data_IF_272686652818
#
_entry.id   IF_272686652818
#
_cell.length_a   1.000
_cell.length_b   1.000
_cell.length_c   1.000
_cell.angle_alpha   90.00
_cell.angle_beta   90.00
_cell.angle_gamma   90.00
#
_symmetry.space_group_name_H-M   'P 1'
#
loop_
_entity.id
_entity.type
_entity.pdbx_description
1 polymer ?
#
# COMPACT_ATOMS: atom_id res chain seq x y z
N UNK A 1 5.91 6.39 11.24
CA UNK A 1 6.05 4.51 11.24
C UNK A 1 5.46 4.48 10.52
N UNK A 2 5.52 3.35 9.35
CA UNK A 2 4.40 3.33 8.55
C UNK A 2 4.50 1.58 8.23
N UNK A 3 2.85 1.32 8.35
CA UNK A 3 2.47 0.13 8.93
C UNK A 3 2.05 -0.42 6.74
N UNK A 4 2.46 -1.16 6.69
CA UNK A 4 2.22 -1.99 4.74
C UNK A 4 1.70 -2.98 5.06
N UNK A 5 0.56 -3.01 5.95
CA UNK A 5 -0.23 -4.19 5.36
C UNK A 5 -0.55 -4.72 4.26
N UNK A 6 -0.72 -5.93 3.53
CA UNK A 6 -0.98 -6.51 2.52
C UNK A 6 -2.33 -6.91 2.29
N UNK A 7 -3.30 -6.99 3.21
CA UNK A 7 -4.90 -7.10 3.06
C UNK A 7 -5.73 -6.85 2.64
N UNK A 8 -5.01 -5.45 2.25
CA UNK A 8 -6.26 -4.68 1.20
C UNK A 8 -5.63 -5.30 -0.40
N UNK A 9 -5.13 -5.98 -0.59
CA UNK A 9 -4.53 -6.36 -1.77
C UNK A 9 -5.75 -7.21 -2.58
N UNK A 10 -5.96 -6.64 -3.59
CA UNK A 10 -6.98 -7.43 -4.46
C UNK A 10 -7.11 -9.34 -4.48
N UNK A 11 -7.43 -9.67 -3.88
CA UNK A 11 -7.92 -11.65 -3.92
C UNK A 11 -6.93 -12.24 -2.57
N UNK A 12 -6.68 -10.94 -1.52
CA UNK A 12 -6.45 -11.18 -0.19
C UNK A 12 -7.45 -12.15 0.57
N UNK A 13 -7.72 -13.41 0.86
CA UNK A 13 -8.69 -14.20 1.92
C UNK A 13 -9.55 -13.72 2.72
N UNK A 14 -8.43 -12.87 3.84
CA UNK A 14 -9.21 -11.60 4.72
C UNK A 14 -9.80 -10.22 4.72
N UNK A 15 -9.28 -9.72 3.31
CA UNK A 15 -9.23 -8.42 2.62
C UNK A 15 -10.49 -8.66 1.69
N UNK A 16 -11.43 -8.97 2.49
CA UNK A 16 -12.72 -8.78 1.51
C UNK A 16 -13.80 -7.67 1.78
N UNK A 17 -13.14 -7.15 0.37
CA UNK A 17 -13.51 -5.56 0.01
C UNK A 17 -12.82 -4.82 -0.47
N UNK A 18 -11.52 -4.96 -0.45
CA UNK A 18 -10.31 -3.94 -1.13
C UNK A 18 -10.01 -4.19 -2.75
N UNK A 19 -9.67 -3.89 -3.68
CA UNK A 19 -9.01 -3.61 -4.74
C UNK A 19 -7.50 -3.21 -4.93
N UNK A 20 -6.82 -2.57 -3.79
CA UNK A 20 -5.62 -2.54 -4.07
C UNK A 20 -4.39 -3.44 -5.01
N UNK A 21 -3.22 -2.96 -5.47
CA UNK A 21 -2.06 -3.37 -6.09
C UNK A 21 -1.04 -3.48 -5.40
N UNK A 22 -0.01 -4.32 -5.90
CA UNK A 22 1.23 -3.64 -5.21
C UNK A 22 2.10 -2.20 -5.34
N UNK A 23 2.04 -1.89 -6.30
CA UNK A 23 2.21 -0.80 -7.33
C UNK A 23 1.31 0.58 -6.17
N UNK A 24 0.23 0.09 -5.50
CA UNK A 24 -0.68 0.98 -4.84
C UNK A 24 0.22 1.75 -3.45
N UNK A 25 0.45 0.55 -2.64
CA UNK A 25 1.43 0.18 -1.31
C UNK A 25 3.02 0.95 -2.06
N UNK A 26 3.40 0.87 -3.09
CA UNK A 26 4.51 1.56 -2.95
C UNK A 26 5.10 2.76 -3.67
N UNK A 27 3.94 3.18 -4.21
CA UNK A 27 3.44 4.46 -4.11
C UNK A 27 3.42 5.33 -3.06
N UNK A 28 2.26 4.56 -2.19
CA UNK A 28 2.33 5.37 -0.58
C UNK A 28 3.42 5.03 0.51
N UNK A 29 4.38 4.46 0.11
CA UNK A 29 5.28 4.42 0.32
C UNK A 29 6.93 5.43 -0.53
N UNK A 30 6.97 5.53 -1.33
CA UNK A 30 7.17 6.37 -2.33
C UNK A 30 7.22 8.05 -1.67
N UNK A 31 5.72 8.05 -1.43
CA UNK A 31 5.28 9.42 -0.63
C UNK A 31 5.67 9.52 0.69
N UNK A 32 5.78 8.55 1.43
CA UNK A 32 6.22 8.75 2.92
C UNK A 32 7.92 8.94 2.88
N UNK A 33 8.81 8.30 1.87
CA UNK A 33 9.78 8.62 1.86
C UNK A 33 10.04 10.02 1.46
N UNK A 34 9.73 10.56 0.02
CA UNK A 34 9.87 12.19 -0.30
C UNK A 34 9.64 13.16 0.63
N UNK A 35 9.02 12.69 2.05
CA UNK A 35 8.83 13.54 3.28
C UNK A 35 10.01 13.89 4.22
N UNK A 36 11.26 13.36 4.24
CA UNK A 36 12.64 12.95 4.36
C UNK A 36 12.47 13.32 5.81
N UNK A 37 11.54 12.62 6.23
CA UNK A 37 11.60 12.88 8.00
C UNK A 37 12.25 10.85 7.83
N UNK A 38 12.84 10.63 9.24
CA UNK A 38 12.70 9.36 9.79
C UNK A 38 11.90 8.47 9.75
N UNK A 39 11.77 6.96 8.35
CA UNK A 39 11.09 6.70 8.46
C UNK A 39 11.26 4.76 8.73
N UNK A 40 10.45 4.18 9.78
CA UNK A 40 10.03 2.91 9.72
C UNK A 40 9.25 2.13 8.95
N UNK A 41 9.25 1.48 8.34
CA UNK A 41 8.45 0.76 7.54
C UNK A 41 8.50 -0.49 8.41
N UNK A 42 6.84 -1.28 8.19
CA UNK A 42 6.89 -2.46 9.06
C UNK A 42 5.81 -3.34 7.73
N UNK A 43 6.04 -4.26 8.20
CA UNK A 43 5.01 -5.36 7.24
C UNK A 43 3.50 -5.26 8.27
N UNK A 44 2.74 -6.50 8.12
CA UNK A 44 1.24 -6.35 8.78
C UNK A 44 0.58 -7.41 8.29
N UNK A 45 -0.84 -7.38 7.70
CA UNK A 45 -1.65 -8.39 7.67
C UNK A 45 -1.47 -8.68 6.07
N UNK A 46 -1.85 -9.42 5.68
CA UNK A 46 -1.72 -10.33 4.35
C UNK A 46 -1.41 -11.69 4.17
N UNK A 47 -2.38 -12.84 3.47
CA UNK A 47 -2.77 -13.97 3.52
C UNK A 47 -2.77 -14.45 2.51
N UNK A 48 -2.22 -13.77 1.19
CA UNK A 48 -2.04 -14.23 -0.24
C UNK A 48 -0.20 -14.42 0.03
N UNK A 49 0.66 -15.65 0.29
CA UNK A 49 1.95 -15.06 0.94
C UNK A 49 2.81 -14.62 -0.46
N UNK A 50 2.04 -15.18 -1.86
CA UNK A 50 2.82 -14.79 -3.03
C UNK A 50 2.68 -13.12 -3.07
N UNK A 51 1.56 -13.10 -2.75
CA UNK A 51 1.33 -11.24 -3.11
C UNK A 51 1.72 -10.29 -2.09
N UNK A 52 1.86 -11.08 -1.03
CA UNK A 52 2.68 -10.14 0.17
C UNK A 52 4.30 -10.13 -0.33
N UNK A 53 4.53 -11.05 -0.55
CA UNK A 53 6.12 -10.99 -0.93
C UNK A 53 6.54 -10.14 -2.15
N UNK A 54 5.45 -9.88 -2.92
CA UNK A 54 5.30 -9.03 -4.44
C UNK A 54 5.36 -7.50 -3.69
N UNK A 55 4.60 -7.41 -3.02
CA UNK A 55 4.03 -6.25 -2.13
C UNK A 55 5.47 -5.69 -1.32
N UNK A 56 6.12 -6.13 -0.75
CA UNK A 56 6.50 -6.18 0.24
C UNK A 56 8.08 -5.84 -0.30
N UNK A 57 8.90 -6.49 -1.65
CA UNK A 57 9.69 -6.21 -2.93
C UNK A 57 9.27 -5.25 -3.43
N UNK A 58 8.28 -4.67 -3.87
CA UNK A 58 7.63 -3.17 -4.57
C UNK A 58 7.93 -2.04 -3.57
N UNK A 59 7.58 -2.82 -2.26
CA UNK A 59 7.66 -1.12 -0.96
C UNK A 59 9.26 -1.00 -0.94
N UNK A 60 9.81 -2.16 -0.74
CA UNK A 60 11.24 -1.80 -0.78
C UNK A 60 12.32 -0.99 -1.58
N UNK A 61 12.02 -1.47 -3.34
CA UNK A 61 12.35 -1.13 -3.95
C UNK A 61 12.03 0.64 -4.09
N UNK A 62 10.73 0.79 -3.78
CA UNK A 62 10.35 2.13 -3.67
C UNK A 62 10.81 2.82 -2.29
N UNK A 63 11.18 2.04 -1.21
CA UNK A 63 12.00 3.38 -0.07
C UNK A 63 13.70 3.57 -0.98
N UNK A 64 14.21 2.16 -1.67
CA UNK A 64 15.32 2.52 -1.83
C UNK A 64 15.70 3.73 -3.37
N UNK A 65 14.41 3.88 -3.92
CA UNK A 65 14.22 4.48 -4.97
C UNK A 65 15.00 3.62 -6.10
N UNK A 66 14.46 2.69 -6.14
CA UNK A 66 15.19 2.02 -7.42
C UNK A 66 13.86 1.29 -8.25
N UNK A 67 14.43 1.11 -9.37
CA UNK A 67 13.22 0.34 -10.18
C UNK A 67 13.79 -1.25 -9.93
N UNK A 68 12.59 -2.21 -10.42
CA UNK A 68 12.62 -3.44 -10.66
C UNK A 68 12.20 -3.81 -11.81
N UNK A 69 12.73 -5.09 -12.89
CA UNK A 69 12.36 -5.76 -13.60
C UNK A 69 10.74 -6.25 -13.01
N UNK A 70 9.93 -6.35 -13.66
CA UNK A 70 8.87 -7.15 -13.23
C UNK A 70 9.05 -8.59 -13.46
N UNK A 71 10.16 -9.17 -14.31
CA UNK A 71 10.14 -10.44 -14.33
C UNK A 71 10.52 -10.78 -13.20
N UNK A 72 10.16 -12.05 -12.09
CA UNK A 72 10.47 -12.50 -11.13
C UNK A 72 12.01 -13.71 -10.86
N UNK A 73 12.82 -13.36 -10.28
CA UNK A 73 13.76 -13.96 -10.51
C UNK A 73 13.78 -15.33 -10.36
N UNK A 74 14.17 -16.75 -10.46
CA UNK A 74 14.64 -18.15 -10.17
C UNK A 74 15.20 -17.62 -8.97
N UNK A 75 14.19 -18.41 -7.79
CA UNK A 75 14.26 -19.02 -6.43
C UNK A 75 13.63 -20.43 -6.00
N UNK A 76 14.12 -20.45 -4.69
CA UNK A 76 13.19 -21.66 -4.44
C UNK A 76 12.15 -21.67 -4.11
N UNK A 77 10.83 -20.81 -3.90
CA UNK A 77 9.52 -20.31 -3.75
C UNK A 77 8.84 -20.07 -5.36
N UNK A 78 10.35 -20.04 -6.07
CA UNK A 78 9.46 -19.47 -7.83
C UNK A 78 8.20 -19.94 -8.30
N UNK A 79 7.96 -21.54 -8.31
CA UNK A 79 6.35 -22.16 -8.70
C UNK A 79 5.22 -21.34 -8.03
N UNK A 80 5.47 -21.08 -6.50
CA UNK A 80 4.36 -20.08 -6.36
C UNK A 80 3.82 -18.65 -6.68
N UNK A 81 4.70 -18.19 -7.70
CA UNK A 81 4.29 -17.44 -8.49
C UNK A 81 3.87 -17.69 -9.67
N UNK A 82 3.41 -18.66 -10.19
CA UNK A 82 2.65 -19.28 -11.28
C UNK A 82 1.27 -18.25 -11.27
N UNK A 83 0.67 -18.40 -12.31
CA UNK A 83 0.67 -18.73 -14.04
C UNK A 83 1.78 -17.43 -14.51
N UNK A 84 1.70 -16.43 -13.93
CA UNK A 84 2.91 -15.18 -14.76
C UNK A 84 3.94 -15.01 -14.24
N UNK A 85 4.67 -15.50 -13.20
CA UNK A 85 5.73 -15.07 -12.54
C UNK A 85 6.14 -13.60 -12.90
N UNK A 86 5.21 -12.91 -13.25
CA UNK A 86 5.05 -11.31 -12.46
C UNK A 86 5.14 -10.29 -11.40
N UNK A 87 5.88 -9.70 -11.07
CA UNK A 87 6.00 -8.98 -9.53
C UNK A 87 5.46 -8.08 -9.35
N UNK A 88 4.40 -7.23 -10.35
CA UNK A 88 3.50 -6.44 -10.46
C UNK A 88 2.37 -7.15 -10.99
N UNK A 89 2.03 -8.60 -10.93
CA UNK A 89 0.77 -8.87 -11.78
C UNK A 89 -0.15 -9.00 -10.33
N UNK A 90 -1.62 -9.08 -10.84
CA UNK A 90 -2.56 -8.78 -9.97
C UNK A 90 -3.15 -10.29 -9.36
N UNK A 91 -3.06 -10.57 -8.04
CA UNK A 91 -3.69 -11.61 -7.23
C UNK A 91 -5.16 -12.14 -7.79
N UNK A 92 -5.90 -11.23 -8.25
CA UNK A 92 -7.19 -11.48 -8.64
C UNK A 92 -7.17 -11.01 -10.36
N UNK A 93 -7.47 -11.65 -11.29
CA UNK A 93 -7.75 -10.94 -12.91
C UNK A 93 -8.77 -10.19 -12.82
N UNK A 94 -9.64 -10.14 -11.59
CA UNK A 94 -11.07 -9.61 -11.73
C UNK A 94 -10.63 -8.47 -10.86
N UNK A 95 -10.46 -7.39 -10.79
CA UNK A 95 -11.44 -5.98 -9.51
C UNK A 95 -12.58 -6.15 -9.63
N UNK A 96 -13.10 -6.10 -8.39
CA UNK A 96 -13.98 -6.05 -7.77
C UNK A 96 -14.67 -4.32 -8.17
N UNK A 97 -16.09 -4.25 -8.14
CA UNK A 97 -16.77 -3.15 -8.35
C UNK A 97 -16.28 -2.15 -7.34
N UNK A 98 -15.98 -1.19 -7.87
CA UNK A 98 -15.64 0.34 -6.34
C UNK A 98 -17.05 0.44 -6.47
N UNK A 99 -16.95 0.20 -4.99
CA UNK A 99 -18.56 0.78 -4.41
C UNK A 99 -18.11 2.25 -3.66
N UNK A 100 -16.79 2.97 -3.97
CA UNK A 100 -16.83 3.87 -3.05
C UNK A 100 -17.90 4.93 -3.92
N UNK A 101 -18.37 5.76 -3.27
CA UNK A 101 -19.05 6.93 -3.80
C UNK A 101 -18.13 8.26 -3.85
N UNK A 102 -18.25 8.17 -4.94
CA UNK A 102 -17.09 10.05 -4.92
C UNK A 102 -17.57 10.92 -4.21
N UNK A 103 -18.37 11.49 -4.19
CA UNK A 103 -18.83 12.69 -3.12
C UNK A 103 -18.76 12.65 -1.74
N UNK A 104 -19.42 10.93 -1.43
CA UNK A 104 -18.81 10.49 0.16
C UNK A 104 -17.22 10.49 0.41
N UNK A 105 -16.76 10.33 -0.24
CA UNK A 105 -15.49 10.08 -0.36
C UNK A 105 -14.28 11.42 -0.07
N UNK A 106 -15.13 12.52 -0.82
CA UNK A 106 -14.69 13.83 -0.48
C UNK A 106 -15.23 14.67 0.32
N UNK A 107 -16.60 14.34 0.91
CA UNK A 107 -17.18 14.91 2.15
C UNK A 107 -15.77 14.67 2.96
N UNK A 108 -16.03 12.81 3.23
CA UNK A 108 -14.76 12.50 4.54
C UNK A 108 -13.32 12.84 4.33
N UNK A 109 -13.26 13.44 3.46
CA UNK A 109 -11.49 14.17 3.23
C UNK A 109 -11.85 15.33 3.59
N UNK A 110 -13.02 16.44 3.17
CA UNK A 110 -12.94 17.81 4.03
C UNK A 110 -12.99 17.85 5.23
N UNK A 111 -13.81 16.62 5.66
CA UNK A 111 -14.18 17.07 7.32
C UNK A 111 -13.17 16.35 8.15
N UNK A 112 -11.91 15.14 7.48
CA UNK A 112 -10.61 15.28 7.86
C UNK A 112 -9.73 16.40 7.80
N UNK A 113 -9.43 16.97 7.09
CA UNK A 113 -8.70 18.17 6.69
C UNK A 113 -9.08 19.45 7.70
N UNK A 114 -10.67 19.90 7.96
CA UNK A 114 -11.00 20.05 8.96
C UNK A 114 -10.32 19.76 10.56
N UNK A 115 -10.62 18.88 11.15
CA UNK A 115 -10.17 18.01 11.92
C UNK A 115 -9.00 18.99 12.05
N UNK A 116 -7.95 18.10 11.57
CA UNK A 116 -6.21 18.17 11.31
C UNK A 116 -5.85 19.95 11.37
N UNK A 117 -6.61 20.50 10.52
CA UNK A 117 -6.37 21.82 11.04
C UNK A 117 -6.52 22.52 12.00
N UNK A 118 -8.15 22.24 12.90
CA UNK A 118 -7.86 22.65 14.47
C UNK A 118 -6.94 21.41 15.37
N UNK A 119 -6.50 20.33 14.67
CA UNK A 119 -5.49 19.65 15.97
C UNK A 119 -4.23 20.25 15.84
N UNK A 120 -3.88 21.07 14.62
CA UNK A 120 -2.93 22.01 14.52
C UNK A 120 -2.47 22.99 15.40
N UNK A 121 -3.69 23.83 14.91
CA UNK A 121 -3.97 24.91 15.32
C UNK A 121 -3.39 25.11 17.16
N UNK A 122 -4.36 23.86 17.68
CA UNK A 122 -4.26 23.67 18.90
C UNK A 122 -2.78 23.72 19.40
N UNK A 123 -2.15 22.33 18.67
CA UNK A 123 -0.93 22.33 19.03
C UNK A 123 -0.10 23.25 19.08
N UNK A 124 0.44 24.51 18.44
CA UNK A 124 0.65 26.14 18.11
C UNK A 124 0.49 26.49 18.83
N UNK A 125 -0.50 27.06 19.36
CA UNK A 125 -1.26 27.83 20.09
C UNK A 125 -0.29 27.47 22.13
N UNK A 126 -0.74 26.24 21.98
CA UNK A 126 -0.15 25.93 23.31
C UNK A 126 1.39 25.35 24.05
N UNK A 127 2.02 26.52 22.07
CA UNK A 127 3.54 25.99 22.72
C UNK A 127 4.95 27.29 22.41
N UNK A 128 3.74 28.74 22.50
CA UNK A 128 4.23 30.23 22.56
C UNK A 128 3.43 30.40 24.13
#
# INVERSE_FOLDING_TARGET
VMQCGADGLAGDPLGDGFGLTPKAIAACVGRAVSWGAPLLLLGGGGYNSPAVARTWTAATAAALGVSLPDDIPEHQHFPAYGPDFRLFSLPCPSLRPDLNDREEVLEDCEWLLAQLRTALAEKYHSSG
#
